data_IF_920322891034
#
_entry.id   IF_920322891034
#
_cell.length_a   1.000
_cell.length_b   1.000
_cell.length_c   1.000
_cell.angle_alpha   90.00
_cell.angle_beta   90.00
_cell.angle_gamma   90.00
#
_symmetry.space_group_name_H-M   'P 1'
#
loop_
_entity.id
_entity.type
_entity.pdbx_description
1 polymer ?
#
# COMPACT_ATOMS: atom_id res chain seq x y z
N UNK A 1 -2.84 2.64 -10.22
CA UNK A 1 -2.29 2.00 -11.36
C UNK A 1 -1.90 0.60 -10.48
N UNK A 2 -1.96 -0.34 -10.87
CA UNK A 2 -2.28 -1.71 -10.46
C UNK A 2 -0.73 -2.19 -10.89
N UNK A 3 -0.18 -2.72 -10.03
CA UNK A 3 1.16 -3.32 -10.04
C UNK A 3 1.71 -4.73 -9.78
N UNK A 4 2.60 -5.45 -10.45
CA UNK A 4 2.80 -6.73 -9.53
C UNK A 4 3.56 -6.94 -8.56
N UNK A 5 2.90 -7.78 -8.03
CA UNK A 5 3.14 -8.64 -6.39
C UNK A 5 5.11 -8.00 -6.19
N UNK A 6 5.64 -8.79 -6.97
CA UNK A 6 7.14 -8.83 -6.86
C UNK A 6 7.78 -7.41 -7.31
N UNK A 7 7.09 -6.83 -8.06
CA UNK A 7 7.33 -5.01 -8.02
C UNK A 7 7.13 -3.99 -6.68
N UNK A 8 5.43 -4.54 -6.27
CA UNK A 8 5.26 -4.05 -4.82
C UNK A 8 5.93 -4.04 -3.79
N UNK A 9 7.08 -5.70 -3.78
CA UNK A 9 7.49 -6.04 -2.58
C UNK A 9 9.18 -5.59 -2.40
N UNK A 10 10.11 -5.45 -4.23
CA UNK A 10 10.93 -4.77 -4.86
C UNK A 10 11.29 -3.00 -4.11
N UNK A 11 9.66 -2.41 -4.57
CA UNK A 11 9.73 -0.95 -3.88
C UNK A 11 9.51 -0.95 -2.28
N UNK A 12 9.10 -2.34 -1.73
CA UNK A 12 9.37 -1.69 0.22
C UNK A 12 10.42 -2.36 0.40
N UNK A 13 11.34 -3.07 -0.42
CA UNK A 13 12.92 -3.35 0.28
C UNK A 13 13.36 -2.01 -0.16
N UNK A 14 13.09 -1.21 -0.73
CA UNK A 14 14.08 0.19 -1.03
C UNK A 14 14.16 0.88 0.58
N UNK A 15 15.07 2.05 0.03
CA UNK A 15 15.46 2.49 1.53
C UNK A 15 14.45 3.98 1.81
N UNK A 16 14.03 3.72 2.98
CA UNK A 16 12.92 4.85 3.13
C UNK A 16 11.59 4.39 2.94
N UNK A 17 11.05 3.50 2.42
CA UNK A 17 9.96 3.28 2.11
C UNK A 17 9.09 2.07 3.19
N UNK A 18 7.88 2.73 3.73
CA UNK A 18 7.34 2.40 4.48
C UNK A 18 5.89 1.62 4.47
N UNK A 19 5.77 0.64 5.56
CA UNK A 19 3.85 -0.10 5.25
C UNK A 19 3.25 -0.13 6.23
N UNK A 20 2.41 -0.22 6.46
CA UNK A 20 1.62 -0.14 7.34
C UNK A 20 0.12 -1.25 6.97
N UNK A 21 0.45 -2.65 7.42
CA UNK A 21 -0.64 -3.90 7.10
C UNK A 21 -1.65 -4.02 7.75
N UNK A 22 -2.94 -4.02 7.64
CA UNK A 22 -3.84 -4.58 7.89
C UNK A 22 -3.75 -6.27 8.82
N UNK A 23 -4.37 -6.71 9.87
CA UNK A 23 -4.22 -7.57 10.00
C UNK A 23 -4.30 -9.05 9.66
N UNK A 24 -5.04 -9.07 8.28
CA UNK A 24 -5.66 -10.19 7.45
C UNK A 24 -3.85 -10.21 5.88
N UNK A 25 -3.55 -9.03 6.15
CA UNK A 25 -2.64 -8.72 4.76
C UNK A 25 -2.83 -8.62 3.82
N UNK A 26 -4.37 -8.60 3.48
CA UNK A 26 -4.69 -8.01 2.50
C UNK A 26 -5.46 -6.83 1.74
N UNK A 27 -4.64 -5.86 3.00
CA UNK A 27 -4.68 -4.42 2.72
C UNK A 27 -3.40 -3.42 3.51
N UNK A 28 -2.57 -2.89 2.21
CA UNK A 28 -1.49 -1.93 2.81
C UNK A 28 -1.65 -0.12 2.58
N UNK A 29 -1.64 0.12 3.86
CA UNK A 29 -0.87 1.66 3.64
C UNK A 29 0.59 1.42 2.82
N UNK A 30 1.10 2.94 2.39
CA UNK A 30 2.62 2.82 1.87
C UNK A 30 3.05 4.08 1.72
N UNK A 31 4.40 4.48 1.92
CA UNK A 31 4.79 5.82 2.09
C UNK A 31 6.04 5.42 0.75
N UNK A 32 6.17 5.32 -0.70
CA UNK A 32 7.70 5.35 -0.94
C UNK A 32 8.54 6.31 -1.09
N UNK A 33 9.49 6.28 -0.99
CA UNK A 33 10.44 8.03 -1.46
C UNK A 33 9.90 8.52 -3.11
N UNK A 34 9.28 9.79 -2.61
CA UNK A 34 9.35 10.49 -3.76
C UNK A 34 7.68 10.33 -4.54
N UNK A 35 6.99 9.17 -3.99
CA UNK A 35 5.61 9.06 -4.25
C UNK A 35 4.51 9.42 -2.98
N UNK A 36 3.25 9.61 -3.61
CA UNK A 36 2.22 9.86 -2.11
C UNK A 36 1.56 9.04 -2.14
N UNK A 37 1.45 9.39 -0.48
CA UNK A 37 0.63 7.62 0.50
C UNK A 37 -0.27 7.59 -0.62
N UNK A 38 0.19 5.85 -0.38
CA UNK A 38 -1.12 4.79 -1.27
C UNK A 38 -1.74 3.62 -0.16
N UNK A 39 -3.08 3.64 0.00
CA UNK A 39 -3.84 2.30 0.09
C UNK A 39 -3.86 1.26 -1.14
N UNK A 40 -3.37 0.31 -0.66
CA UNK A 40 -3.53 -0.70 -1.88
C UNK A 40 -4.34 -2.55 -0.96
N UNK A 41 -4.80 -2.74 -2.10
CA UNK A 41 -5.08 -4.32 -1.92
C UNK A 41 -4.06 -5.09 -2.65
N UNK A 42 -3.72 -6.28 -1.49
CA UNK A 42 -2.95 -7.34 -2.05
C UNK A 42 -3.76 -8.41 -2.45
N UNK A 43 -3.00 -8.76 -3.80
CA UNK A 43 -3.85 -9.70 -4.73
C UNK A 43 -2.89 -10.83 -4.38
N UNK A 44 -2.95 -12.27 -5.08
CA UNK A 44 -2.09 -12.92 -5.39
C UNK A 44 -1.15 -13.27 -6.31
N UNK A 45 -1.09 -12.63 -7.12
CA UNK A 45 0.19 -11.74 -8.09
C UNK A 45 0.29 -10.52 -8.67
N UNK A 46 -0.85 -10.16 -8.04
CA UNK A 46 -0.92 -8.41 -8.22
C UNK A 46 -1.67 -7.28 -7.37
N UNK A 47 -1.16 -6.45 -7.39
CA UNK A 47 -1.17 -5.46 -6.20
C UNK A 47 -2.56 -4.11 -6.75
N UNK A 48 -3.49 -3.67 -6.09
CA UNK A 48 -4.23 -2.97 -6.70
C UNK A 48 -4.27 -1.50 -5.98
N UNK A 49 -3.67 -0.14 -6.71
CA UNK A 49 -3.83 1.19 -5.95
C UNK A 49 -5.80 1.25 -5.55
N UNK A 50 -6.18 1.30 -4.32
CA UNK A 50 -7.41 2.18 -4.20
C UNK A 50 -7.29 3.04 -4.14
N UNK A 51 -6.69 4.07 -3.44
CA UNK A 51 -6.64 5.32 -2.60
C UNK A 51 -5.19 5.67 -2.95
N UNK A 52 -4.92 7.20 -3.06
CA UNK A 52 -3.72 8.10 -3.00
C UNK A 52 -3.69 9.19 -3.00
N UNK A 53 -2.54 9.98 -1.79
CA UNK A 53 -2.80 11.21 -1.38
C UNK A 53 -3.20 11.23 0.06
N UNK A 54 -3.65 12.71 0.15
CA UNK A 54 -4.75 12.43 1.62
C UNK A 54 -5.88 12.07 1.83
N UNK A 55 -6.21 11.50 0.54
CA UNK A 55 -7.70 10.32 0.86
C UNK A 55 -7.41 8.79 1.35
N UNK A 56 -6.63 8.59 1.39
CA UNK A 56 -5.56 7.59 2.25
C UNK A 56 -5.56 7.43 3.66
N UNK A 57 -5.73 8.84 4.74
CA UNK A 57 -5.80 8.36 6.09
C UNK A 57 -7.71 8.69 6.36
N UNK A 58 -8.30 8.68 5.06
CA UNK A 58 -9.51 8.37 5.55
C UNK A 58 -10.34 7.35 5.03
N UNK A 59 -9.58 6.65 4.54
CA UNK A 59 -9.80 5.06 3.86
C UNK A 59 -9.06 4.38 5.36
N UNK A 60 -7.84 4.37 5.61
CA UNK A 60 -7.12 3.64 6.36
C UNK A 60 -8.04 2.83 7.78
N UNK A 61 -8.90 3.51 8.22
CA UNK A 61 -9.99 3.23 9.43
C UNK A 61 -11.46 2.20 8.92
N UNK A 62 -11.96 2.44 7.62
CA UNK A 62 -12.81 1.61 7.19
C UNK A 62 -11.71 0.31 6.69
N UNK A 63 -10.75 0.15 6.41
CA UNK A 63 -9.74 -0.67 5.84
C UNK A 63 -9.25 -1.72 7.36
N UNK A 64 -8.90 -1.11 8.35
CA UNK A 64 -8.30 -1.40 9.29
C UNK A 64 -7.28 -1.83 9.20
N UNK A 65 -6.48 -0.56 8.42
CA UNK A 65 -4.69 -0.81 8.51
C UNK A 65 -4.66 0.19 9.65
N UNK A 66 -3.70 0.21 9.94
CA UNK A 66 -2.98 0.40 11.08
C UNK A 66 -2.44 1.64 11.18
#
# INVERSE_FOLDING_TARGET
>A
MNIAKEEFLRKLSEPGARAAFDPTRQYAVTEFAGEPKRLWHIGIDRVFLLVEGEEVERWRAEFRVP
#
